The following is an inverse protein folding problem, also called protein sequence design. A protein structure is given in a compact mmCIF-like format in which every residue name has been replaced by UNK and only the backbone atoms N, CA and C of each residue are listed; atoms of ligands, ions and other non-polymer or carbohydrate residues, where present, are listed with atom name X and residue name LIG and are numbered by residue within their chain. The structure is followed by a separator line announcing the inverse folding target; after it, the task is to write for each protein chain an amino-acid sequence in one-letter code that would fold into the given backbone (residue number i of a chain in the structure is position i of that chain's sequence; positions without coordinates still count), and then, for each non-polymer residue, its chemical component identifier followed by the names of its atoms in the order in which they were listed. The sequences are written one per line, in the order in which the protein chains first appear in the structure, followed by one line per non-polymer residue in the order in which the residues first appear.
data_IF_244141564097
#
_entry.id   IF_244141564097
#
_cell.length_a   1.000
_cell.length_b   1.000
_cell.length_c   1.000
_cell.angle_alpha   90.00
_cell.angle_beta   90.00
_cell.angle_gamma   90.00
#
_symmetry.space_group_name_H-M   'P 1'
#
loop_
_entity.id
_entity.type
_entity.pdbx_description
1 polymer ?
#
# COMPACT_ATOMS: atom_id res chain seq x y z
N UNK A 1 -10.95 -5.94 22.17
CA UNK A 1 -10.29 -6.97 20.69
C UNK A 1 -10.08 -6.05 19.46
N UNK A 2 -9.03 -6.71 18.76
CA UNK A 2 -8.34 -5.94 17.46
C UNK A 2 -9.34 -6.12 16.04
N UNK A 3 -9.37 -5.48 14.75
CA UNK A 3 -9.45 -5.52 13.43
C UNK A 3 -9.21 -7.18 13.46
N UNK A 4 -8.15 -7.48 13.61
CA UNK A 4 -7.42 -8.51 13.04
C UNK A 4 -8.02 -9.78 14.18
N UNK A 5 -8.59 -9.63 15.26
CA UNK A 5 -8.56 -10.73 15.66
C UNK A 5 -10.34 -10.95 15.24
N UNK A 6 -11.06 -10.09 15.35
CA UNK A 6 -12.21 -9.69 14.49
C UNK A 6 -12.00 -10.93 13.97
N UNK A 7 -11.40 -10.38 12.58
CA UNK A 7 -11.38 -11.00 11.38
C UNK A 7 -11.92 -12.96 11.57
N UNK A 8 -10.77 -13.14 12.59
CA UNK A 8 -10.79 -14.73 12.65
C UNK A 8 -12.73 -15.62 13.20
N UNK A 9 -13.08 -14.41 13.22
CA UNK A 9 -14.34 -14.48 13.99
C UNK A 9 -15.98 -14.64 12.74
N UNK A 10 -15.43 -14.10 11.38
CA UNK A 10 -16.05 -14.50 10.58
C UNK A 10 -15.80 -15.23 9.45
N UNK A 11 -17.16 -15.84 8.57
CA UNK A 11 -16.89 -16.61 7.19
C UNK A 11 -16.03 -16.34 6.26
N UNK A 12 -14.67 -16.86 5.94
CA UNK A 12 -13.61 -16.34 4.82
C UNK A 12 -13.00 -15.25 5.98
N UNK A 13 -12.52 -15.49 7.17
CA UNK A 13 -12.43 -14.29 8.07
C UNK A 13 -10.20 -14.74 8.10
N UNK A 14 -10.01 -15.57 7.39
CA UNK A 14 -8.41 -15.90 7.06
C UNK A 14 -7.93 -14.86 5.83
N UNK A 15 -8.65 -14.49 4.90
CA UNK A 15 -8.79 -14.16 3.76
C UNK A 15 -8.95 -12.50 4.55
N UNK A 16 -9.82 -12.36 5.27
CA UNK A 16 -9.67 -10.70 5.79
C UNK A 16 -8.65 -10.58 6.37
N UNK A 17 -8.15 -11.23 7.65
CA UNK A 17 -7.00 -11.49 8.41
C UNK A 17 -5.81 -10.94 7.28
N UNK A 18 -5.64 -11.97 6.28
CA UNK A 18 -4.63 -11.48 5.12
C UNK A 18 -4.61 -10.51 4.68
N UNK A 19 -5.69 -9.74 4.06
CA UNK A 19 -6.03 -8.88 3.59
C UNK A 19 -5.22 -7.81 4.19
N UNK A 20 -6.08 -7.69 5.65
CA UNK A 20 -5.32 -6.55 6.42
C UNK A 20 -3.67 -6.80 6.64
N UNK A 21 -3.24 -8.02 7.22
CA UNK A 21 -1.81 -7.85 6.77
C UNK A 21 -1.17 -7.50 5.63
N UNK A 22 -1.91 -7.69 4.64
CA UNK A 22 -1.03 -6.85 3.31
C UNK A 22 -1.10 -5.62 3.30
N UNK A 23 -2.50 -4.74 3.37
CA UNK A 23 -2.34 -3.22 3.73
C UNK A 23 -1.40 -3.16 4.94
N UNK A 24 -1.04 -3.34 6.05
CA UNK A 24 -0.35 -3.39 6.72
C UNK A 24 1.36 -3.63 5.84
N UNK A 25 1.56 -4.41 5.59
CA UNK A 25 2.83 -4.28 5.19
C UNK A 25 3.06 -3.16 3.67
N UNK A 26 2.00 -2.79 3.08
CA UNK A 26 2.57 -1.83 2.08
C UNK A 26 2.29 -0.34 2.62
N UNK A 27 1.53 -0.04 3.45
CA UNK A 27 1.20 0.90 4.61
C UNK A 27 3.05 0.92 5.19
N UNK A 28 3.39 0.22 5.88
CA UNK A 28 4.41 0.02 6.44
C UNK A 28 6.06 0.30 5.31
N UNK A 29 6.07 -0.15 4.32
CA UNK A 29 6.61 0.11 2.89
C UNK A 29 6.70 1.47 2.50
N UNK A 30 5.20 2.07 2.42
CA UNK A 30 5.50 3.72 2.26
C UNK A 30 5.92 3.95 3.15
N UNK A 31 5.54 4.05 4.17
CA UNK A 31 6.87 4.53 5.59
C UNK A 31 8.16 4.51 4.96
N UNK A 32 8.57 3.39 5.17
CA UNK A 32 10.05 2.91 5.15
C UNK A 32 10.73 3.70 3.83
N UNK A 33 10.12 3.56 2.97
CA UNK A 33 10.72 3.91 1.41
C UNK A 33 10.23 5.69 1.69
N UNK A 34 8.99 6.61 2.13
CA UNK A 34 9.19 7.56 2.18
C UNK A 34 10.42 8.31 3.80
N UNK A 35 10.44 7.35 4.62
CA UNK A 35 11.40 7.59 5.73
C UNK A 35 12.84 7.66 5.28
N UNK A 36 13.22 6.61 4.54
CA UNK A 36 14.47 6.59 3.88
C UNK A 36 15.07 7.40 2.58
N UNK A 37 13.83 8.06 2.12
CA UNK A 37 13.72 9.29 0.96
C UNK A 37 14.58 10.58 1.78
N UNK A 38 13.49 10.89 2.72
CA UNK A 38 13.45 12.28 3.51
C UNK A 38 14.72 12.24 4.59
N UNK A 39 15.31 11.19 4.95
CA UNK A 39 16.28 10.67 5.99
C UNK A 39 15.75 10.87 7.43
N UNK A 40 14.65 10.30 7.44
CA UNK A 40 13.75 10.56 8.64
C UNK A 40 13.74 9.18 9.99
N UNK A 41 14.05 8.51 9.18
CA UNK A 41 13.71 7.28 9.66
C UNK A 41 13.76 6.75 11.43
N UNK A 42 14.69 7.42 12.29
CA UNK A 42 14.48 7.53 13.84
C UNK A 42 13.16 8.50 14.25
N UNK A 43 12.46 9.34 13.74
CA UNK A 43 11.23 10.26 13.67
C UNK A 43 10.22 9.38 13.97
N UNK A 44 10.23 8.56 12.61
CA UNK A 44 8.54 8.08 12.22
C UNK A 44 8.56 6.42 12.80
N UNK A 45 9.43 6.12 13.78
CA UNK A 45 9.05 4.40 14.25
C UNK A 45 7.91 4.73 14.91
N UNK A 46 7.50 5.42 15.64
CA UNK A 46 6.41 5.15 15.79
C UNK A 46 5.13 5.34 14.70
N UNK A 47 5.49 5.57 13.33
CA UNK A 47 4.52 5.22 12.58
C UNK A 47 4.49 3.76 12.15
N UNK A 48 4.87 2.69 12.83
CA UNK A 48 5.10 1.80 12.09
C UNK A 48 3.45 0.67 12.66
N UNK A 49 3.08 0.25 12.04
CA UNK A 49 1.87 -0.52 12.16
C UNK A 49 2.17 -1.92 12.43
N UNK A 50 2.17 -2.74 13.80
CA UNK A 50 2.20 -3.82 14.11
C UNK A 50 0.60 -5.05 13.27
N UNK A 51 1.29 -6.34 13.32
CA UNK A 51 0.23 -7.05 12.28
C UNK A 51 0.51 -7.31 10.76
N UNK A 52 1.28 -7.01 10.56
CA UNK A 52 1.50 -7.82 9.17
C UNK A 52 1.28 -9.03 8.63
N UNK A 53 1.16 -8.91 7.39
CA UNK A 53 1.03 -10.47 6.84
C UNK A 53 2.72 -11.17 6.55
N UNK A 54 3.32 -10.77 5.47
CA UNK A 54 4.82 -11.34 5.43
C UNK A 54 6.18 -10.41 6.21
N UNK A 55 5.60 -9.37 6.28
CA UNK A 55 6.67 -8.47 7.29
C UNK A 55 6.23 -8.33 8.65
N UNK A 56 7.37 -9.24 9.53
CA UNK A 56 7.45 -8.87 10.81
C UNK A 56 7.95 -7.82 11.67
N UNK A 57 7.76 -7.10 12.49
CA UNK A 57 7.71 -6.07 13.22
C UNK A 57 9.05 -5.54 12.89
N UNK A 58 10.19 -6.13 13.46
CA UNK A 58 11.99 -6.69 13.30
C UNK A 58 12.21 -6.09 11.63
N UNK A 59 11.23 -7.05 10.56
CA UNK A 59 11.82 -6.27 9.57
C UNK A 59 11.53 -5.07 8.67
N UNK A 60 10.24 -4.20 9.54
CA UNK A 60 9.97 -3.31 9.03
C UNK A 60 10.79 -2.25 10.07
N UNK A 61 11.11 -2.58 11.39
CA UNK A 61 12.07 -1.88 11.77
C UNK A 61 13.69 -1.55 11.52
N UNK A 62 13.96 -2.56 10.68
CA UNK A 62 15.31 -2.56 9.89
C UNK A 62 15.30 -1.70 8.82
N UNK A 63 13.71 -2.10 7.56
CA UNK A 63 13.75 -1.12 6.73
C UNK A 63 14.11 0.54 7.22
N UNK A 64 13.37 0.93 8.03
CA UNK A 64 13.20 2.63 8.65
C UNK A 64 14.44 3.39 8.68
N UNK A 65 16.01 2.20 9.13
CA UNK A 65 16.84 2.93 8.92
C UNK A 65 17.67 2.47 8.00
N UNK A 66 16.98 2.24 6.63
CA UNK A 66 18.27 1.35 5.19
C UNK A 66 18.12 2.76 4.42
N UNK A 67 18.82 2.64 3.46
CA UNK A 67 18.65 3.31 1.93
C UNK A 67 17.59 2.69 1.45
N UNK A 68 16.70 3.16 0.49
CA UNK A 68 15.94 3.38 -0.20
C UNK A 68 16.03 1.83 -1.27
N UNK A 69 17.63 2.02 -1.96
CA UNK A 69 18.47 1.21 -2.49
C UNK A 69 18.23 -0.14 -1.91
N UNK A 70 18.05 -0.56 -0.72
CA UNK A 70 18.81 -1.73 0.33
C UNK A 70 17.11 -2.63 0.79
N UNK A 71 16.02 -1.76 0.34
CA UNK A 71 14.55 -1.67 0.98
C UNK A 71 14.36 -3.70 0.05
N UNK A 72 14.50 -3.47 -1.19
CA UNK A 72 14.07 -4.65 -2.12
C UNK A 72 14.98 -6.16 -1.51
N UNK A 73 16.26 -5.78 -1.33
CA UNK A 73 17.23 -6.53 -0.80
C UNK A 73 16.84 -7.35 1.00
N UNK A 74 16.32 -6.40 1.20
CA UNK A 74 15.54 -6.90 2.96
C UNK A 74 14.34 -7.47 2.94
N UNK A 75 13.22 -7.54 1.95
CA UNK A 75 12.28 -7.91 1.36
C UNK A 75 12.35 -9.65 1.18
N UNK A 76 13.61 -9.64 0.61
CA UNK A 76 14.39 -11.13 0.54
C UNK A 76 13.51 -11.80 -0.80
N UNK A 77 12.79 -13.03 -0.21
CA UNK A 77 11.90 -13.76 -1.15
C UNK A 77 10.34 -13.30 -1.33
N UNK A 78 9.83 -12.25 -0.89
CA UNK A 78 8.63 -12.44 -0.70
C UNK A 78 8.42 -11.14 -1.72
N UNK A 79 7.10 -11.49 -1.89
CA UNK A 79 6.03 -10.85 -3.10
C UNK A 79 6.30 -9.40 -3.34
N UNK A 80 6.79 -8.96 -2.18
CA UNK A 80 6.83 -7.47 -1.96
C UNK A 80 8.27 -7.02 -2.63
N UNK A 81 9.32 -7.83 -2.87
CA UNK A 81 10.75 -7.35 -3.83
C UNK A 81 10.28 -7.27 -4.82
N UNK A 82 9.36 -7.37 -5.87
CA UNK A 82 8.84 -6.81 -6.93
C UNK A 82 8.88 -5.39 -6.90
N UNK A 83 7.54 -5.27 -6.09
CA UNK A 83 7.10 -3.67 -5.32
C UNK A 83 8.05 -2.64 -5.27
N UNK A 84 9.16 -3.30 -4.37
CA UNK A 84 10.03 -2.36 -4.33
C UNK A 84 11.06 -2.12 -5.36
N UNK A 85 11.47 -3.38 -5.85
CA UNK A 85 12.26 -2.53 -7.22
C UNK A 85 11.87 -1.92 -7.66
N UNK A 86 10.48 -1.78 -8.29
CA UNK A 86 9.33 -0.61 -9.15
C UNK A 86 9.69 0.55 -8.33
N UNK A 87 9.20 0.29 -7.07
CA UNK A 87 9.30 1.97 -5.91
C UNK A 87 10.86 2.48 -6.54
N UNK A 88 12.23 1.26 -6.13
CA UNK A 88 13.29 1.95 -6.52
C UNK A 88 14.01 3.13 -8.10
N UNK A 89 13.72 1.35 -8.85
CA UNK A 89 13.25 2.52 -10.50
C UNK A 89 13.06 3.74 -10.54
N UNK A 90 11.03 3.57 -10.12
CA UNK A 90 10.33 4.98 -10.39
C UNK A 90 10.97 5.93 -9.67
N UNK A 91 11.41 5.76 -8.42
CA UNK A 91 11.98 6.95 -8.02
C UNK A 91 13.57 7.59 -8.42
N UNK A 92 14.12 6.88 -8.78
CA UNK A 92 15.91 6.93 -9.46
C UNK A 92 15.09 7.82 -10.54
N UNK A 93 14.27 7.65 -11.48
CA UNK A 93 13.25 8.13 -12.62
C UNK A 93 13.41 9.71 -12.69
N UNK A 94 12.16 9.52 -11.58
CA UNK A 94 10.83 10.34 -11.19
C UNK A 94 11.99 11.96 -10.16
N UNK A 95 12.55 11.50 -9.30
CA UNK A 95 13.21 11.90 -7.88
C UNK A 95 11.76 12.12 -7.10
N UNK A 96 10.69 11.77 -7.10
CA UNK A 96 9.32 12.21 -6.65
C UNK A 96 8.78 10.92 -5.73
N UNK A 97 8.63 11.37 -4.27
CA UNK A 97 8.03 10.41 -3.42
C UNK A 97 6.37 10.42 -3.88
N UNK A 98 6.04 10.92 -4.86
CA UNK A 98 3.98 10.54 -5.16
C UNK A 98 4.24 9.20 -6.43
N UNK A 99 5.39 9.03 -6.92
CA UNK A 99 5.82 8.36 -7.70
C UNK A 99 6.09 6.97 -7.05
N UNK A 100 6.97 6.98 -5.94
CA UNK A 100 6.47 5.72 -5.11
C UNK A 100 5.51 5.69 -4.52
N UNK A 101 4.47 6.55 -3.72
CA UNK A 101 3.42 6.16 -3.18
C UNK A 101 2.51 5.28 -3.97
N UNK A 102 2.56 6.19 -5.43
CA UNK A 102 1.68 5.39 -6.48
C UNK A 102 1.59 4.28 -6.73
N UNK A 103 3.19 3.97 -7.20
CA UNK A 103 3.65 2.60 -7.67
C UNK A 103 2.86 1.42 -6.39
N UNK A 104 3.03 1.96 -4.98
CA UNK A 104 2.57 0.88 -3.86
C UNK A 104 1.26 0.91 -3.84
N UNK A 105 0.38 1.79 -4.18
CA UNK A 105 -1.08 2.12 -4.47
C UNK A 105 -2.01 1.17 -5.21
N UNK A 106 -1.09 1.31 -6.97
CA UNK A 106 -1.48 0.37 -7.80
C UNK A 106 -0.99 -0.91 -7.47
N UNK A 107 0.10 -1.63 -6.92
CA UNK A 107 0.58 -2.76 -6.64
C UNK A 107 -1.00 -3.11 -5.31
N UNK A 108 -1.04 -2.26 -4.54
CA UNK A 108 -2.24 -2.62 -3.07
C UNK A 108 -3.53 -2.82 -3.73
N UNK A 109 -4.29 -1.99 -5.03
CA UNK A 109 -5.08 -2.22 -5.51
C UNK A 109 -5.42 -3.54 -6.44
N UNK A 110 -3.92 -4.11 -6.97
CA UNK A 110 -4.25 -5.32 -7.74
C UNK A 110 -4.42 -6.60 -7.10
N UNK A 111 -3.36 -6.14 -5.64
CA UNK A 111 -3.45 -7.33 -4.74
C UNK A 111 -4.97 -7.75 -4.13
N UNK A 112 -5.64 -6.76 -3.77
CA UNK A 112 -6.67 -6.07 -2.89
C UNK A 112 -8.10 -7.52 -4.03
N UNK A 113 -7.48 -6.82 -5.64
CA UNK A 113 -8.70 -7.58 -6.56
C UNK A 113 -8.60 -9.01 -6.24
N UNK A 114 -7.39 -9.43 -6.40
CA UNK A 114 -7.05 -10.65 -6.67
C UNK A 114 -7.46 -11.35 -5.75
N UNK A 115 -7.30 -11.15 -4.52
CA UNK A 115 -8.21 -11.76 -3.20
C UNK A 115 -9.46 -11.70 -2.85
N UNK A 116 -10.03 -10.72 -3.30
CA UNK A 116 -11.48 -10.11 -2.87
C UNK A 116 -12.71 -10.39 -3.81
N UNK A 117 -12.11 -10.10 -5.24
CA UNK A 117 -13.09 -10.04 -5.93
C UNK A 117 -13.37 -10.95 -6.39
N UNK A 118 -12.89 -12.65 -7.01
CA UNK A 118 -13.10 -14.10 -7.16
C UNK A 118 -14.73 -14.15 -6.09
N UNK A 119 -15.19 -13.72 -5.30
CA UNK A 119 -15.45 -14.23 -3.96
C UNK A 119 -16.94 -13.88 -3.85
N UNK A 120 -18.10 -13.77 -4.90
CA UNK A 120 -19.54 -13.56 -5.11
C UNK A 120 -19.87 -13.90 -3.81
N UNK A 121 -20.08 -15.07 -3.29
CA UNK A 121 -20.81 -15.48 -2.44
C UNK A 121 -20.34 -15.22 -0.91
N UNK A 122 -19.38 -14.56 -0.84
CA UNK A 122 -18.71 -14.36 0.30
C UNK A 122 -18.81 -13.60 1.33
N UNK A 123 -19.02 -13.09 2.86
CA UNK A 123 -18.87 -11.61 3.41
C UNK A 123 -17.71 -10.81 2.66
N UNK A 124 -16.35 -11.16 2.24
CA UNK A 124 -15.36 -10.67 1.07
C UNK A 124 -16.18 -9.66 0.03
N UNK A 125 -16.98 -10.07 -0.16
CA UNK A 125 -17.63 -8.83 -1.25
C UNK A 125 -17.83 -7.66 -0.96
N UNK A 126 -18.43 -7.29 0.53
CA UNK A 126 -18.51 -6.36 1.20
C UNK A 126 -17.53 -5.65 1.03
N UNK A 127 -16.01 -6.55 1.71
CA UNK A 127 -14.81 -5.70 1.54
C UNK A 127 -14.45 -5.14 0.26
N UNK A 128 -14.72 -5.98 -0.76
CA UNK A 128 -14.34 -5.80 -1.93
C UNK A 128 -14.82 -4.41 -2.95
N UNK A 129 -16.79 -4.05 -1.86
CA UNK A 129 -17.51 -3.23 -2.67
C UNK A 129 -16.85 -2.19 -2.04
N UNK A 130 -16.42 -2.09 -0.64
CA UNK A 130 -15.86 -0.91 0.09
C UNK A 130 -14.37 -0.43 -0.46
N UNK A 131 -13.89 -1.57 -0.59
CA UNK A 131 -12.47 -1.20 -1.61
C UNK A 131 -12.72 -0.27 -2.84
N UNK A 132 -13.44 -0.31 -3.55
CA UNK A 132 -13.98 -0.10 -4.45
C UNK A 132 -14.43 1.41 -4.50
N UNK A 133 -15.22 1.49 -4.15
CA UNK A 133 -15.95 2.88 -3.13
C UNK A 133 -14.94 3.83 -2.71
N UNK A 134 -13.80 3.63 -1.80
CA UNK A 134 -13.00 3.88 -1.65
C UNK A 134 -11.71 4.84 -2.82
N UNK A 135 -11.84 3.83 -3.54
CA UNK A 135 -10.85 4.36 -5.16
C UNK A 135 -11.38 5.11 -5.84
N UNK A 136 -13.34 4.98 -5.89
CA UNK A 136 -13.90 5.19 -6.69
C UNK A 136 -13.95 7.30 -5.89
N UNK A 137 -13.82 7.60 -4.86
CA UNK A 137 -14.02 8.55 -3.77
C UNK A 137 -12.89 9.44 -4.08
N UNK A 138 -11.71 8.33 -3.59
CA UNK A 138 -10.38 9.40 -4.35
C UNK A 138 -9.91 9.96 -5.17
N UNK A 139 -10.06 9.01 -6.55
CA UNK A 139 -10.32 9.47 -7.96
C UNK A 139 -11.02 10.50 -7.70
N UNK A 140 -12.57 10.75 -7.38
CA UNK A 140 -13.30 11.78 -7.65
C UNK A 140 -12.92 13.13 -6.99
N UNK A 141 -12.71 12.31 -5.93
CA UNK A 141 -11.45 13.87 -5.30
C UNK A 141 -10.08 14.64 -5.67
N UNK A 142 -9.68 13.44 -6.36
CA UNK A 142 -8.64 14.11 -7.63
C UNK A 142 -9.03 15.15 -8.80
N UNK A 143 -9.83 14.13 -9.62
CA UNK A 143 -10.94 15.12 -10.50
C UNK A 143 -10.61 16.66 -10.17
N UNK A 144 -12.01 16.96 -9.37
CA UNK A 144 -12.60 17.94 -8.82
C UNK A 144 -11.26 19.07 -8.19
N UNK A 145 -10.07 18.42 -7.66
CA UNK A 145 -8.79 19.58 -7.31
C UNK A 145 -8.36 19.64 -8.08
N UNK A 146 -7.88 18.96 -9.37
CA UNK A 146 -7.43 19.40 -10.86
C UNK A 146 -8.69 20.12 -11.23
N UNK A 147 -9.71 20.05 -11.57
CA UNK A 147 -10.68 20.78 -12.31
C UNK A 147 -10.83 22.29 -11.64
N UNK A 148 -10.03 22.54 -10.13
CA UNK A 148 -10.65 23.30 -9.32
C UNK A 148 -9.56 24.48 -9.59
N UNK A 149 -8.02 23.19 -9.63
CA UNK A 149 -7.04 24.21 -9.83
C UNK A 149 -6.50 24.63 -11.43
N UNK A 150 -7.00 23.82 -12.31
CA UNK A 150 -7.33 24.41 -13.75
C UNK A 150 -5.83 23.76 -14.28
N UNK A 151 -6.15 22.38 -13.67
CA UNK A 151 -5.39 21.44 -14.17
C UNK A 151 -5.92 20.18 -15.59
N UNK A 152 -4.94 20.21 -16.88
CA UNK A 152 -5.96 19.24 -17.68
C UNK A 152 -5.90 17.89 -17.11
N UNK A 153 -6.97 17.29 -17.72
CA UNK A 153 -7.60 16.06 -17.22
C UNK A 153 -6.16 14.94 -18.09
N UNK A 154 -5.31 15.48 -18.78
CA UNK A 154 -4.35 14.23 -19.51
C UNK A 154 -2.96 14.02 -18.47
N UNK A 155 -2.70 15.30 -17.65
CA UNK A 155 -2.01 15.26 -16.68
C UNK A 155 -2.43 14.81 -15.31
N UNK A 156 -3.78 14.51 -14.85
CA UNK A 156 -4.26 13.76 -13.65
C UNK A 156 -4.56 12.06 -13.66
N UNK A 157 -4.38 11.88 -15.18
CA UNK A 157 -4.79 10.42 -15.60
C UNK A 157 -3.57 9.42 -15.41
N UNK A 158 -2.67 10.00 -15.20
CA UNK A 158 -1.55 8.84 -14.84
C UNK A 158 -1.88 8.59 -13.30
N UNK A 159 -2.59 9.83 -12.25
CA UNK A 159 -2.55 9.60 -11.03
C UNK A 159 -3.89 8.75 -10.70
N UNK A 160 -4.68 8.44 -11.12
CA UNK A 160 -6.19 7.35 -10.99
C UNK A 160 -5.47 6.31 -11.23
N UNK A 161 -6.04 5.09 -9.57
CA UNK A 161 -6.28 4.16 -9.83
C UNK A 161 -7.26 3.41 -10.44
N UNK A 162 -7.79 2.43 -11.16
CA UNK A 162 -8.65 1.51 -11.86
C UNK A 162 -8.29 -0.01 -11.88
#
# INVERSE_FOLDING_TARGET
KNLLDTAKDVEDGFVLAKTFGLIIDLTNLKVASRAAIEEIGAAVSGCIITGGYLLSNQAVEGLLSGKLADIPGALGGTQYRGIADEVVAGYNRTKSITAVEEIIDRHKFHLLKEILSPRVMSPLVIAWYLTIKEVEIRNLRLILKAAFDGISADEIKEYLVF
#
